data_IF_221845360252
#
_entry.id   IF_221845360252
#
_cell.length_a   1.000
_cell.length_b   1.000
_cell.length_c   1.000
_cell.angle_alpha   90.00
_cell.angle_beta   90.00
_cell.angle_gamma   90.00
#
_symmetry.space_group_name_H-M   'P 1'
#
loop_
_entity.id
_entity.type
_entity.pdbx_description
1 polymer ?
#
# COMPACT_ATOMS: atom_id res chain seq x y z
N UNK A 1 25.37 -51.76 -40.73
CA UNK A 1 26.47 -50.92 -40.83
C UNK A 1 26.43 -49.45 -41.68
N UNK A 2 25.99 -48.73 -41.70
CA UNK A 2 26.23 -47.32 -41.47
C UNK A 2 25.54 -46.58 -41.10
N UNK A 3 25.22 -46.27 -39.16
CA UNK A 3 24.64 -44.56 -40.06
C UNK A 3 25.39 -43.79 -39.40
N UNK A 4 24.69 -42.03 -40.12
CA UNK A 4 25.25 -40.95 -40.32
C UNK A 4 24.80 -40.49 -38.94
N UNK A 5 26.14 -39.56 -38.84
CA UNK A 5 26.44 -38.77 -37.77
C UNK A 5 27.14 -37.34 -38.08
N UNK A 6 25.84 -36.72 -38.30
CA UNK A 6 25.88 -35.05 -38.86
C UNK A 6 26.48 -34.43 -37.28
N UNK A 7 26.63 -32.96 -37.20
CA UNK A 7 27.14 -32.10 -36.21
C UNK A 7 25.85 -31.90 -35.15
N UNK A 8 25.83 -32.14 -33.94
CA UNK A 8 25.06 -31.87 -32.98
C UNK A 8 25.31 -30.52 -32.21
N UNK A 9 24.31 -29.54 -33.00
CA UNK A 9 24.39 -28.39 -32.22
C UNK A 9 24.09 -28.53 -30.74
N UNK A 10 24.98 -27.62 -30.13
CA UNK A 10 24.63 -27.48 -28.59
C UNK A 10 23.53 -26.53 -28.15
N UNK A 11 22.60 -26.80 -27.87
CA UNK A 11 21.46 -25.94 -27.04
C UNK A 11 21.25 -25.94 -26.04
N UNK A 12 21.20 -24.54 -25.93
CA UNK A 12 21.53 -23.83 -23.78
C UNK A 12 20.10 -24.19 -23.43
N UNK A 13 20.53 -24.48 -22.31
CA UNK A 13 18.77 -24.68 -21.85
C UNK A 13 18.33 -23.59 -21.73
N UNK A 14 17.42 -23.50 -22.63
CA UNK A 14 15.92 -22.51 -22.51
C UNK A 14 15.06 -22.96 -21.30
N UNK A 15 15.32 -23.67 -19.95
CA UNK A 15 14.24 -24.22 -19.24
C UNK A 15 14.56 -23.84 -17.83
N UNK A 16 15.43 -22.71 -17.27
CA UNK A 16 15.51 -22.16 -16.12
C UNK A 16 14.13 -21.24 -15.23
N UNK A 17 12.87 -22.41 -15.27
CA UNK A 17 12.09 -21.81 -14.43
C UNK A 17 12.21 -22.14 -12.74
N UNK A 18 12.83 -20.84 -12.42
CA UNK A 18 12.88 -20.99 -11.19
C UNK A 18 11.73 -21.48 -10.12
N UNK A 19 11.93 -22.81 -9.87
CA UNK A 19 11.21 -23.42 -9.06
C UNK A 19 11.66 -23.51 -7.79
N UNK A 20 11.13 -22.36 -7.19
CA UNK A 20 10.56 -22.60 -5.19
C UNK A 20 9.50 -22.36 -5.21
N UNK A 21 9.23 -23.78 -4.34
CA UNK A 21 8.46 -23.91 -3.50
C UNK A 21 8.07 -22.28 -2.43
N UNK A 22 7.25 -21.58 -2.52
CA UNK A 22 6.76 -20.24 -1.46
C UNK A 22 6.74 -20.97 -0.24
N UNK A 23 7.49 -20.94 0.59
CA UNK A 23 7.45 -21.58 2.11
C UNK A 23 7.36 -20.38 3.24
N UNK A 24 6.39 -20.18 3.96
CA UNK A 24 6.87 -19.40 5.29
C UNK A 24 7.64 -20.17 6.28
N UNK A 25 8.57 -19.18 6.24
CA UNK A 25 9.41 -19.84 7.36
C UNK A 25 9.02 -19.43 9.04
N UNK A 26 8.41 -20.49 9.51
CA UNK A 26 7.82 -20.17 10.96
C UNK A 26 7.32 -21.60 11.64
N UNK A 27 6.56 -21.57 12.70
CA UNK A 27 5.60 -22.58 13.48
C UNK A 27 4.07 -22.42 12.23
N UNK A 28 3.17 -23.31 12.50
CA UNK A 28 2.25 -23.98 11.33
C UNK A 28 1.00 -22.68 11.54
N UNK A 29 0.50 -21.97 13.04
CA UNK A 29 0.13 -21.09 13.47
C UNK A 29 0.71 -20.11 13.23
N UNK A 30 1.68 -19.47 13.01
CA UNK A 30 2.14 -18.01 12.48
C UNK A 30 2.10 -18.19 11.02
N UNK A 31 2.13 -19.37 10.06
CA UNK A 31 2.18 -18.90 8.57
C UNK A 31 1.17 -17.84 8.18
N UNK A 32 -0.30 -18.02 8.79
CA UNK A 32 -1.42 -17.30 8.10
C UNK A 32 -1.44 -15.77 8.14
N UNK A 33 -0.87 -15.90 9.60
CA UNK A 33 -0.91 -14.15 10.15
C UNK A 33 -0.05 -13.62 9.28
N UNK A 34 1.91 -13.87 9.55
CA UNK A 34 2.90 -13.34 9.16
C UNK A 34 2.63 -13.28 7.60
N UNK A 35 1.66 -13.66 7.02
CA UNK A 35 1.47 -13.63 5.60
C UNK A 35 0.57 -12.73 5.49
N UNK A 36 -0.93 -12.43 6.06
CA UNK A 36 -2.14 -11.06 6.06
C UNK A 36 -1.67 -9.87 7.06
N UNK A 37 0.03 -10.15 7.48
CA UNK A 37 -0.08 -8.69 8.49
C UNK A 37 0.24 -7.18 7.42
N UNK A 38 0.79 -7.24 6.39
CA UNK A 38 0.49 -6.45 5.40
C UNK A 38 -0.73 -5.56 5.48
N UNK A 39 -1.41 -6.53 5.35
CA UNK A 39 -3.56 -6.25 5.51
C UNK A 39 -3.41 -5.30 6.87
N UNK A 40 -3.30 -5.77 8.01
CA UNK A 40 -3.01 -5.18 9.35
C UNK A 40 -2.50 -3.51 9.29
N UNK A 41 -1.49 -3.68 8.82
CA UNK A 41 -0.60 -2.52 8.79
C UNK A 41 -1.26 -1.03 7.48
N UNK A 42 -1.71 -2.01 6.29
CA UNK A 42 -2.63 -1.05 5.36
C UNK A 42 -4.07 -0.36 6.14
N UNK A 43 -4.69 -1.24 6.87
CA UNK A 43 -5.60 -0.85 7.40
C UNK A 43 -5.65 0.15 8.40
N UNK A 44 -4.36 0.18 9.20
CA UNK A 44 -4.08 1.13 10.38
C UNK A 44 -3.76 2.46 9.66
N UNK A 45 -3.30 2.35 8.50
CA UNK A 45 -3.25 3.99 8.14
C UNK A 45 -4.30 4.23 7.43
N UNK A 46 -4.63 3.12 6.39
CA UNK A 46 -6.56 4.15 6.13
C UNK A 46 -7.40 4.59 7.18
N UNK A 47 -7.51 3.52 8.59
CA UNK A 47 -8.50 4.18 9.40
C UNK A 47 -7.35 5.55 9.99
N UNK A 48 -6.31 5.54 10.20
CA UNK A 48 -5.53 7.28 10.76
C UNK A 48 -6.11 8.56 9.45
N UNK A 49 -5.86 7.82 8.01
CA UNK A 49 -6.22 8.93 6.89
C UNK A 49 -8.06 9.08 7.49
N UNK A 50 -8.89 8.28 7.60
CA UNK A 50 -10.48 8.75 7.51
C UNK A 50 -10.56 9.23 8.83
N UNK A 51 -9.75 9.46 9.88
CA UNK A 51 -9.73 10.34 10.51
C UNK A 51 -9.67 11.96 10.86
N UNK A 52 -8.47 11.62 10.27
CA UNK A 52 -7.61 13.12 10.24
C UNK A 52 -7.73 13.96 8.68
N UNK A 53 -8.12 13.37 8.14
CA UNK A 53 -7.84 13.94 6.41
C UNK A 53 -9.02 14.66 6.48
N UNK A 54 -10.59 14.27 6.79
CA UNK A 54 -11.90 15.57 6.36
C UNK A 54 -11.02 16.49 7.70
N UNK A 55 -10.80 16.75 9.25
CA UNK A 55 -10.73 17.70 9.98
C UNK A 55 -9.18 18.93 9.18
N UNK A 56 -8.75 17.71 9.11
CA UNK A 56 -7.39 18.94 8.44
C UNK A 56 -7.67 19.27 7.14
N UNK A 57 -8.34 18.95 6.13
CA UNK A 57 -8.59 19.63 4.48
C UNK A 57 -9.70 20.93 5.48
N UNK A 58 -10.30 20.59 6.28
CA UNK A 58 -11.49 21.58 6.39
C UNK A 58 -10.50 22.91 7.18
N UNK A 59 -9.47 22.36 8.24
CA UNK A 59 -8.99 23.45 8.82
C UNK A 59 -8.23 24.20 7.72
N UNK A 60 -7.59 23.56 6.34
CA UNK A 60 -6.76 24.85 5.19
C UNK A 60 -7.65 25.51 4.49
N UNK A 61 -9.04 25.73 4.79
CA UNK A 61 -10.27 26.43 4.03
C UNK A 61 -11.02 25.39 2.93
N UNK A 62 -11.03 24.23 2.73
CA UNK A 62 -11.68 23.59 1.95
C UNK A 62 -13.55 23.66 2.71
N UNK A 63 -14.23 23.58 1.33
CA UNK A 63 -15.50 23.20 1.81
C UNK A 63 -15.28 22.04 2.00
N UNK A 64 -17.22 21.36 2.40
CA UNK A 64 -17.61 19.76 2.91
C UNK A 64 -16.99 19.21 1.61
N UNK A 65 -18.20 20.20 0.44
CA UNK A 65 -18.17 19.44 -0.82
C UNK A 65 -16.73 19.04 -1.24
N UNK A 66 -15.57 20.24 -1.41
CA UNK A 66 -14.24 19.79 -1.84
C UNK A 66 -13.57 18.91 -1.32
N UNK A 67 -13.87 18.81 0.28
CA UNK A 67 -13.44 17.25 0.99
C UNK A 67 -14.15 16.17 0.06
N UNK A 68 -15.34 16.25 0.04
CA UNK A 68 -15.87 15.27 -0.73
C UNK A 68 -15.20 14.92 -2.36
N UNK A 69 -14.84 15.94 -2.92
CA UNK A 69 -13.96 15.53 -4.24
C UNK A 69 -12.68 14.86 -3.70
N UNK A 70 -11.82 15.38 -2.86
CA UNK A 70 -10.89 14.81 -2.66
C UNK A 70 -10.73 13.20 -2.28
N UNK A 71 -11.72 13.15 -1.75
CA UNK A 71 -11.79 11.74 -1.20
C UNK A 71 -12.04 10.67 -2.01
N UNK A 72 -12.81 11.05 -3.53
CA UNK A 72 -12.92 10.68 -4.86
C UNK A 72 -11.79 9.58 -4.93
N UNK A 73 -10.51 9.85 -4.13
CA UNK A 73 -9.36 9.72 -4.92
C UNK A 73 -9.09 7.53 -4.62
N UNK A 74 -10.24 7.60 -3.21
CA UNK A 74 -10.16 6.06 -2.39
C UNK A 74 -11.32 5.26 -3.89
N UNK A 75 -11.89 5.30 -4.64
CA UNK A 75 -12.74 4.98 -5.55
C UNK A 75 -12.37 4.98 -6.80
N UNK A 76 -11.41 5.84 -7.17
CA UNK A 76 -10.78 6.24 -8.46
C UNK A 76 -9.31 5.19 -8.31
N UNK A 77 -8.42 5.62 -7.80
CA UNK A 77 -7.36 5.08 -7.05
C UNK A 77 -7.48 3.03 -7.00
N UNK A 78 -8.72 2.75 -5.93
CA UNK A 78 -9.25 1.61 -6.63
C UNK A 78 -9.71 0.75 -8.12
N UNK A 79 -10.08 1.58 -8.43
CA UNK A 79 -10.55 1.23 -9.98
C UNK A 79 -9.18 1.24 -10.97
N UNK A 80 -8.35 2.14 -10.84
CA UNK A 80 -7.33 2.06 -11.93
C UNK A 80 -5.69 1.77 -11.05
N UNK A 81 -5.78 1.37 -9.72
CA UNK A 81 -4.44 0.96 -9.14
C UNK A 81 -4.66 -0.50 -9.27
N UNK A 82 -5.49 -1.16 -9.04
CA UNK A 82 -5.87 -2.47 -8.48
C UNK A 82 -5.37 -2.99 -10.26
N UNK A 83 -6.43 -3.20 -10.81
CA UNK A 83 -5.26 -3.85 -12.43
C UNK A 83 -4.05 -3.62 -12.81
N UNK A 84 -3.72 -2.36 -13.02
CA UNK A 84 -2.54 -2.02 -13.67
C UNK A 84 -1.71 -2.52 -12.40
N UNK A 85 -1.38 -2.12 -10.72
CA UNK A 85 -0.55 -2.80 -10.49
C UNK A 85 -0.72 -4.33 -10.33
N UNK A 86 -1.59 -4.92 -10.36
CA UNK A 86 -1.68 -6.84 -10.51
C UNK A 86 -0.87 -6.66 -11.72
N UNK A 87 -1.19 -6.38 -13.00
CA UNK A 87 -0.67 -6.80 -14.23
C UNK A 87 0.78 -6.40 -14.32
N UNK A 88 1.37 -4.96 -13.92
CA UNK A 88 2.70 -4.93 -13.69
C UNK A 88 4.06 -6.04 -12.51
N UNK A 89 2.94 -6.35 -12.03
CA UNK A 89 3.53 -7.40 -10.40
C UNK A 89 3.62 -8.60 -11.14
N UNK A 90 2.89 -9.20 -11.80
CA UNK A 90 2.86 -10.14 -13.02
C UNK A 90 4.04 -10.36 -13.50
N UNK A 91 4.52 -9.18 -14.10
CA UNK A 91 5.50 -9.30 -15.33
C UNK A 91 7.35 -9.16 -14.33
N UNK A 92 7.04 -8.97 -13.00
CA UNK A 92 8.13 -8.76 -12.45
C UNK A 92 9.33 -9.78 -11.83
N UNK A 93 10.36 -9.84 -12.22
CA UNK A 93 11.41 -11.06 -12.32
C UNK A 93 12.54 -10.25 -11.63
N UNK A 94 12.33 -9.84 -10.23
CA UNK A 94 13.02 -8.97 -9.09
C UNK A 94 13.88 -10.18 -8.30
N UNK A 95 15.17 -10.12 -8.09
CA UNK A 95 15.85 -11.13 -6.89
C UNK A 95 14.70 -11.71 -5.91
N UNK A 96 13.95 -10.01 -5.48
CA UNK A 96 13.43 -9.99 -3.89
C UNK A 96 12.04 -10.78 -4.14
N UNK A 97 11.86 -11.47 -5.06
CA UNK A 97 10.49 -11.78 -5.43
C UNK A 97 9.68 -11.42 -6.66
N UNK A 98 8.37 -11.82 -7.42
CA UNK A 98 7.67 -11.05 -7.76
C UNK A 98 7.08 -9.84 -7.43
N UNK A 99 6.43 -10.11 -5.84
CA UNK A 99 5.23 -9.01 -5.81
C UNK A 99 6.28 -8.26 -4.60
N UNK A 100 7.09 -9.08 -3.99
CA UNK A 100 7.48 -7.87 -2.61
C UNK A 100 7.94 -6.32 -3.01
N UNK A 101 8.60 -6.45 -3.88
CA UNK A 101 9.26 -5.01 -4.43
C UNK A 101 8.25 -3.57 -4.22
N UNK A 102 6.86 -4.50 -4.50
CA UNK A 102 5.38 -3.16 -5.33
C UNK A 102 4.87 -3.13 -3.55
N UNK A 103 5.15 -4.12 -2.95
CA UNK A 103 4.45 -3.98 -1.60
C UNK A 103 5.53 -2.78 -0.74
N UNK A 104 7.14 -3.06 -0.53
CA UNK A 104 7.74 -2.29 -0.25
C UNK A 104 7.81 -0.63 -0.50
N UNK A 105 7.60 -0.71 -2.01
CA UNK A 105 8.08 0.48 -2.67
C UNK A 105 6.67 1.65 -2.18
N UNK A 106 4.96 0.79 -2.17
CA UNK A 106 3.98 1.45 -2.16
C UNK A 106 3.69 1.17 -0.31
N UNK A 107 4.79 0.83 0.44
CA UNK A 107 4.83 1.06 1.70
C UNK A 107 5.63 2.42 2.04
N UNK A 108 6.33 2.74 1.47
CA UNK A 108 7.64 3.81 1.96
C UNK A 108 6.73 5.03 1.07
N UNK A 109 6.07 4.77 0.34
CA UNK A 109 4.88 5.67 -0.67
C UNK A 109 4.02 6.40 0.53
N UNK A 110 3.61 5.17 1.00
CA UNK A 110 2.23 5.76 2.28
C UNK A 110 3.02 6.46 3.19
N UNK A 111 4.18 5.89 4.03
CA UNK A 111 4.77 6.61 4.74
C UNK A 111 5.16 7.72 4.64
N UNK A 112 5.60 7.92 3.46
CA UNK A 112 5.94 9.38 2.99
C UNK A 112 4.56 10.28 2.73
N UNK A 113 4.04 9.69 2.20
CA UNK A 113 2.22 10.63 1.70
C UNK A 113 1.99 11.13 3.12
N UNK A 114 1.67 10.06 4.16
CA UNK A 114 1.21 10.17 5.68
C UNK A 114 2.23 11.52 6.29
N UNK A 115 3.49 11.11 6.11
CA UNK A 115 4.73 12.51 6.59
C UNK A 115 4.46 13.84 6.03
N UNK A 116 3.90 13.57 4.37
CA UNK A 116 3.80 15.13 3.72
C UNK A 116 2.67 15.37 4.52
N UNK A 117 1.19 14.80 4.38
CA UNK A 117 0.21 14.85 5.34
C UNK A 117 0.29 15.99 6.90
N UNK A 118 1.12 15.19 7.18
CA UNK A 118 0.97 15.91 8.30
C UNK A 118 2.35 17.45 8.45
N UNK A 119 3.09 17.34 7.90
CA UNK A 119 3.87 18.59 7.52
C UNK A 119 3.77 19.30 6.18
N UNK A 120 2.20 19.46 5.73
CA UNK A 120 2.21 20.17 4.68
C UNK A 120 2.61 21.87 4.91
N UNK A 121 2.37 22.55 5.92
CA UNK A 121 2.53 23.52 5.91
C UNK A 121 4.04 24.28 6.30
N UNK A 122 4.51 22.89 6.62
CA UNK A 122 6.18 23.03 7.30
C UNK A 122 6.89 23.05 5.48
N UNK A 123 6.23 22.04 4.90
CA UNK A 123 6.83 21.83 3.45
C UNK A 123 6.49 22.79 2.79
N UNK A 124 5.44 23.60 2.29
CA UNK A 124 5.07 24.39 1.80
C UNK A 124 6.27 25.78 2.10
N UNK A 125 6.28 26.26 3.46
CA UNK A 125 7.10 27.24 4.69
C UNK A 125 8.32 26.82 4.00
N UNK A 126 8.93 25.66 3.28
CA UNK A 126 10.57 25.71 3.23
C UNK A 126 10.34 26.19 1.01
N UNK A 127 9.39 26.49 0.53
CA UNK A 127 9.24 26.48 -0.96
C UNK A 127 8.66 28.65 -0.96
N UNK A 128 7.85 28.82 -0.09
CA UNK A 128 6.93 29.80 -0.05
C UNK A 128 7.00 30.94 1.42
N UNK A 129 7.23 31.93 1.10
CA UNK A 129 7.01 32.39 2.69
C UNK A 129 5.71 32.22 3.17
N UNK A 130 5.98 32.26 4.88
CA UNK A 130 4.27 31.52 5.55
C UNK A 130 3.75 33.21 5.42
N UNK A 131 2.10 32.70 5.62
CA UNK A 131 1.44 33.62 5.39
C UNK A 131 0.68 34.09 4.27
N UNK A 132 1.43 34.39 3.12
CA UNK A 132 0.80 34.32 1.95
C UNK A 132 -0.12 33.47 1.15
N UNK A 133 -1.09 34.45 0.63
CA UNK A 133 -2.21 33.46 -0.25
C UNK A 133 -1.52 32.68 -0.83
N UNK A 134 -0.15 32.43 -1.45
CA UNK A 134 0.42 31.53 -2.66
C UNK A 134 0.67 30.08 -1.59
N UNK A 135 0.60 30.36 -0.28
CA UNK A 135 1.47 29.66 0.45
C UNK A 135 0.53 28.67 0.75
N UNK A 136 -0.67 29.24 1.00
CA UNK A 136 -2.31 28.71 1.60
C UNK A 136 -2.88 27.93 0.54
N UNK A 137 -2.58 28.38 -0.54
CA UNK A 137 -3.48 27.44 -1.97
C UNK A 137 -2.14 26.15 -2.07
N UNK A 138 -1.02 26.47 -1.92
CA UNK A 138 0.27 25.28 -2.05
C UNK A 138 0.31 24.25 -0.72
N UNK A 139 -0.54 24.65 0.26
CA UNK A 139 -0.37 23.93 1.57
C UNK A 139 -1.40 22.70 1.10
N UNK A 140 -2.36 23.76 0.61
CA UNK A 140 -3.93 22.69 0.17
C UNK A 140 -3.61 21.71 -1.03
N UNK A 141 -2.71 22.08 -2.27
CA UNK A 141 -2.15 21.51 -3.09
C UNK A 141 -1.30 19.88 -2.61
N UNK A 142 -0.52 20.26 -1.89
CA UNK A 142 0.54 19.49 -1.06
C UNK A 142 -0.51 18.35 -0.51
N UNK A 143 -1.71 19.07 0.51
CA UNK A 143 -2.56 17.85 1.40
C UNK A 143 -3.12 17.27 0.15
N UNK A 144 -3.91 17.29 -0.87
CA UNK A 144 -4.45 16.80 -1.40
C UNK A 144 -3.53 15.44 -2.23
N UNK A 145 -2.41 15.90 -2.59
CA UNK A 145 -1.42 15.20 -3.48
C UNK A 145 -1.20 14.03 -2.41
N UNK A 146 -0.95 14.47 -1.02
CA UNK A 146 -0.32 13.79 -0.06
C UNK A 146 -1.45 12.39 0.29
N UNK A 147 -2.78 12.97 0.05
CA UNK A 147 -3.96 12.01 0.23
C UNK A 147 -4.40 10.77 -1.08
N UNK A 148 -4.27 11.65 -2.14
CA UNK A 148 -3.82 10.92 -3.33
C UNK A 148 -2.72 9.87 -3.43
N UNK A 149 -1.71 10.31 -2.79
CA UNK A 149 -0.22 9.25 -3.14
C UNK A 149 -0.62 8.15 -1.83
N UNK A 150 -1.15 8.63 -0.80
CA UNK A 150 -1.53 7.74 0.44
C UNK A 150 -2.64 6.46 -0.15
N UNK A 151 -4.13 6.93 -0.88
CA UNK A 151 -4.58 6.26 -1.07
C UNK A 151 -3.96 5.24 -2.85
N UNK A 152 -3.34 5.71 -3.58
CA UNK A 152 -3.06 4.98 -4.74
C UNK A 152 -2.26 4.06 -3.40
N UNK A 153 -1.00 3.75 -2.98
CA UNK A 153 -0.23 3.27 -2.24
C UNK A 153 -1.10 1.97 -1.79
N UNK A 154 -1.86 2.40 -1.04
CA UNK A 154 -3.06 1.75 0.06
C UNK A 154 -3.77 0.87 -0.99
N UNK A 155 -4.17 1.00 -2.04
CA UNK A 155 -4.79 0.39 -3.15
C UNK A 155 -3.67 -0.30 -3.49
N UNK A 156 -2.67 0.07 -3.93
CA UNK A 156 -1.83 -1.31 -4.55
C UNK A 156 -1.36 -2.03 -3.85
N UNK A 157 -0.51 -1.92 -2.44
CA UNK A 157 0.07 -2.87 -1.66
C UNK A 157 -1.41 -4.01 -1.17
N UNK A 158 -2.73 -3.28 -0.87
CA UNK A 158 -3.92 -4.44 -0.55
C UNK A 158 -3.93 -5.24 -1.84
N UNK A 159 -4.11 -4.75 -2.90
CA UNK A 159 -4.30 -5.95 -4.22
C UNK A 159 -2.60 -6.97 -4.28
N UNK A 160 -1.68 -6.22 -3.83
CA UNK A 160 -0.58 -7.07 -4.05
C UNK A 160 0.00 -7.98 -2.99
N UNK A 161 -0.84 -7.84 -1.90
CA UNK A 161 -0.63 -8.44 -0.45
C UNK A 161 -2.00 -9.60 -0.52
N UNK A 162 -2.93 -9.60 -1.13
CA UNK A 162 -4.41 -10.51 -1.66
C UNK A 162 -3.70 -11.51 -2.77
N UNK A 163 -2.88 -10.68 -3.76
CA UNK A 163 -2.31 -11.74 -5.40
C UNK A 163 -0.79 -12.89 -4.50
N UNK A 164 -0.24 -12.29 -3.40
CA UNK A 164 0.71 -13.04 -2.94
C UNK A 164 0.21 -13.80 -1.84
N UNK A 165 -0.82 -13.56 -1.04
CA UNK A 165 -1.59 -14.25 -0.45
C UNK A 165 -2.27 -15.57 -0.94
N UNK A 166 -2.56 -15.62 -2.11
CA UNK A 166 -3.45 -16.65 -3.16
C UNK A 166 -2.02 -17.27 -4.15
N UNK A 167 -1.22 -16.86 -4.24
CA UNK A 167 0.23 -17.27 -4.54
C UNK A 167 1.11 -18.37 -3.84
N UNK A 168 0.74 -18.01 -2.39
CA UNK A 168 1.29 -19.05 -1.66
C UNK A 168 1.00 -19.75 -0.95
N UNK A 169 -0.35 -20.12 -0.79
CA UNK A 169 -1.68 -20.63 0.05
C UNK A 169 -2.13 -21.80 -1.47
N UNK A 170 -2.03 -23.08 -0.77
CA UNK A 170 -2.73 -24.41 -1.63
C UNK A 170 -4.03 -23.79 -1.47
N UNK A 171 -4.55 -24.30 -2.78
CA UNK A 171 -6.37 -23.91 -3.00
C UNK A 171 -7.42 -23.96 -1.07
N UNK A 172 -6.98 -25.84 -0.83
CA UNK A 172 -7.80 -25.90 0.27
C UNK A 172 -7.26 -25.00 1.51
N UNK A 173 -6.77 -24.19 1.50
CA UNK A 173 -6.04 -22.85 2.60
C UNK A 173 -6.63 -21.72 2.16
N UNK A 174 -6.98 -21.37 0.85
CA UNK A 174 -7.09 -20.13 0.38
C UNK A 174 -8.31 -19.66 1.28
N UNK A 175 -8.83 -20.38 1.24
CA UNK A 175 -10.39 -19.90 2.70
C UNK A 175 -10.33 -19.55 3.74
N UNK A 176 -9.47 -20.46 4.53
CA UNK A 176 -9.27 -19.84 6.03
C UNK A 176 -7.63 -18.41 5.73
N UNK A 177 -7.06 -18.60 4.86
CA UNK A 177 -5.82 -17.44 4.85
C UNK A 177 -6.57 -15.90 4.30
N UNK A 178 -7.86 -16.17 3.28
CA UNK A 178 -8.88 -15.03 3.30
C UNK A 178 -9.65 -14.40 4.47
N UNK A 179 -10.42 -15.27 5.45
CA UNK A 179 -10.05 -15.64 6.97
C UNK A 179 -9.66 -14.34 7.90
N UNK A 180 -8.48 -15.15 7.92
CA UNK A 180 -7.12 -14.60 8.30
C UNK A 180 -7.05 -12.98 8.31
N UNK A 181 -6.88 -13.03 6.65
CA UNK A 181 -6.56 -11.31 6.10
C UNK A 181 -8.13 -9.94 6.49
N UNK A 182 -9.62 -10.89 6.72
CA UNK A 182 -10.51 -9.88 7.13
C UNK A 182 -10.13 -9.93 8.68
N UNK A 183 -9.96 -10.64 9.28
CA UNK A 183 -9.34 -10.44 10.65
C UNK A 183 -8.22 -9.53 10.78
N UNK A 184 -7.05 -9.73 10.20
CA UNK A 184 -5.95 -8.29 10.04
C UNK A 184 -6.19 -7.10 9.65
N UNK A 185 -7.49 -7.12 9.01
CA UNK A 185 -8.35 -5.84 8.60
C UNK A 185 -9.07 -5.42 9.75
N UNK A 186 -10.20 -6.02 10.36
CA UNK A 186 -11.03 -6.27 11.46
C UNK A 186 -10.12 -5.76 12.65
N UNK A 187 -8.97 -6.12 12.81
CA UNK A 187 -8.02 -5.59 13.99
C UNK A 187 -7.43 -4.78 13.69
N UNK A 188 -6.95 -4.35 12.74
CA UNK A 188 -6.15 -2.86 12.07
C UNK A 188 -7.04 -1.79 12.21
N UNK A 189 -8.35 -1.75 11.90
CA UNK A 189 -9.49 -0.89 12.15
C UNK A 189 -9.47 -0.76 13.52
N UNK A 190 -9.52 -1.04 14.59
CA UNK A 190 -9.95 -0.92 15.69
C UNK A 190 -8.76 -0.93 16.29
N UNK A 191 -7.80 -1.00 15.69
CA UNK A 191 -6.26 0.04 16.58
C UNK A 191 -6.03 1.17 15.91
N UNK A 192 -6.08 1.24 14.93
CA UNK A 192 -6.15 2.56 13.92
C UNK A 192 -6.88 3.31 14.60
N UNK A 193 -8.58 3.37 14.58
CA UNK A 193 -9.10 4.38 15.32
C UNK A 193 -9.10 4.16 16.73
N UNK A 194 -8.40 3.47 17.46
CA UNK A 194 -8.34 3.42 18.74
C UNK A 194 -6.91 4.32 19.39
N UNK A 195 -6.39 4.58 18.63
CA UNK A 195 -5.19 5.33 17.96
C UNK A 195 -5.25 6.88 17.99
N UNK A 196 -6.34 7.11 17.00
CA UNK A 196 -6.74 8.69 16.88
C UNK A 196 -7.70 9.10 17.88
N UNK A 197 -8.39 8.35 18.89
CA UNK A 197 -9.26 8.67 19.70
C UNK A 197 -8.56 9.04 21.10
N UNK A 198 -7.04 8.67 21.51
CA UNK A 198 -6.48 8.37 22.34
C UNK A 198 -5.88 9.99 22.73
N UNK A 199 -6.05 11.06 23.46
CA UNK A 199 -5.90 11.91 24.07
C UNK A 199 -4.05 12.06 23.69
N UNK A 200 -3.76 12.51 23.12
CA UNK A 200 -2.38 12.69 23.02
C UNK A 200 -2.11 14.34 23.70
N UNK A 201 -1.94 14.36 25.14
CA UNK A 201 -1.49 15.68 26.32
C UNK A 201 -2.89 16.74 26.05
N UNK A 202 -3.30 17.14 27.36
CA UNK A 202 -3.85 18.01 26.94
C UNK A 202 -3.11 19.87 26.86
N UNK A 203 -1.91 20.08 26.08
CA UNK A 203 -1.35 21.10 25.66
C UNK A 203 -1.16 21.71 24.90
N UNK A 204 -2.42 21.66 23.70
CA UNK A 204 -2.48 22.43 22.25
C UNK A 204 -3.51 22.33 22.42
N UNK A 205 -4.84 22.80 23.26
CA UNK A 205 -5.75 24.08 23.30
C UNK A 205 -5.46 25.53 22.93
N UNK A 206 -5.23 25.92 21.84
CA UNK A 206 -5.15 27.46 21.68
C UNK A 206 -5.94 27.66 20.92
#
# INVERSE_FOLDING_TARGET
MTGGFGPSLSAAPADARWSGTARVVGPRWAHLPTLTIGLLGVQIFWSVEMSYASPYLLSLGLTTSHVALVFLAGPLSGLLVQPLVGAYADTNTSRWGRRRPYILGGCVLCVGGMLLLGYTREVAGWVLERGGHAHGVLTVWLAVLAIFVIDFSINAVQAVDRALLVDTLPPAQQAAGNACAALMLGGGSVVGFFMCVLPLSPSYKC
#
